data_IF_691615537545
#
_entry.id   IF_691615537545
#
_cell.length_a   1.000
_cell.length_b   1.000
_cell.length_c   1.000
_cell.angle_alpha   90.00
_cell.angle_beta   90.00
_cell.angle_gamma   90.00
#
_symmetry.space_group_name_H-M   'P 1'
#
loop_
_entity.id
_entity.type
_entity.pdbx_description
1 polymer ?
#
# COMPACT_ATOMS: atom_id res chain seq x y z
N UNK A 1 12.93 12.87 -28.46
CA UNK A 1 11.97 12.36 -29.16
C UNK A 1 11.22 13.14 -30.51
N UNK A 2 11.37 12.83 -31.43
CA UNK A 2 10.28 13.81 -32.14
C UNK A 2 9.58 13.13 -32.28
N UNK A 3 7.95 14.26 -32.26
CA UNK A 3 6.89 13.72 -31.98
C UNK A 3 5.91 14.39 -32.75
N UNK A 4 6.23 14.63 -34.18
CA UNK A 4 5.88 14.76 -34.92
C UNK A 4 4.76 14.22 -35.74
N UNK A 5 3.32 13.99 -35.23
CA UNK A 5 2.60 12.91 -35.45
C UNK A 5 1.96 13.07 -37.18
N UNK A 6 2.04 13.10 -38.12
CA UNK A 6 1.20 13.19 -39.06
C UNK A 6 0.06 12.03 -39.13
N UNK A 7 -1.10 12.71 -39.15
CA UNK A 7 -2.40 12.07 -39.18
C UNK A 7 -3.05 11.33 -39.94
N UNK A 8 -2.74 12.30 -41.21
CA UNK A 8 -2.61 12.04 -42.90
C UNK A 8 -4.27 12.23 -43.09
N UNK A 9 -5.11 11.02 -43.67
CA UNK A 9 -6.39 11.23 -44.03
C UNK A 9 -7.21 10.74 -42.62
N UNK A 10 -6.43 10.27 -41.50
CA UNK A 10 -7.55 10.06 -40.11
C UNK A 10 -7.06 11.20 -39.22
N UNK A 11 -6.76 12.37 -39.74
CA UNK A 11 -7.04 13.88 -39.57
C UNK A 11 -8.14 14.47 -39.18
N UNK A 12 -9.30 13.71 -40.27
CA UNK A 12 -10.38 14.43 -40.33
C UNK A 12 -11.22 14.09 -38.21
N UNK A 13 -10.83 12.82 -38.21
CA UNK A 13 -11.87 11.84 -36.78
C UNK A 13 -10.81 12.55 -35.81
N UNK A 14 -11.60 13.47 -35.24
CA UNK A 14 -11.32 14.50 -34.23
C UNK A 14 -11.50 13.65 -32.59
N UNK A 15 -12.04 12.72 -32.25
CA UNK A 15 -11.61 11.81 -31.20
C UNK A 15 -10.47 11.01 -30.92
N UNK A 16 -10.49 10.03 -32.43
CA UNK A 16 -8.94 9.54 -32.27
C UNK A 16 -8.03 10.55 -32.67
N UNK A 17 -7.96 11.91 -33.00
CA UNK A 17 -6.32 13.18 -32.75
C UNK A 17 -6.37 13.07 -31.89
N UNK A 18 -7.17 13.69 -30.76
CA UNK A 18 -7.23 13.75 -29.55
C UNK A 18 -6.81 13.03 -28.58
N UNK A 19 -7.39 11.76 -28.56
CA UNK A 19 -7.04 10.79 -28.09
C UNK A 19 -5.16 10.32 -28.25
N UNK A 20 -4.88 10.24 -29.44
CA UNK A 20 -3.92 10.22 -29.88
C UNK A 20 -2.45 11.31 -29.11
N UNK A 21 -2.88 12.90 -29.69
CA UNK A 21 -2.51 13.80 -28.91
C UNK A 21 -2.57 14.08 -27.34
N UNK A 22 -3.51 13.22 -25.92
CA UNK A 22 -3.37 13.34 -25.12
C UNK A 22 -2.89 12.23 -23.79
N UNK A 23 -2.44 10.94 -25.07
CA UNK A 23 -1.45 10.03 -24.70
C UNK A 23 0.06 10.47 -25.14
N UNK A 24 0.20 11.34 -26.44
CA UNK A 24 1.37 11.46 -26.31
C UNK A 24 1.85 12.70 -24.82
N UNK A 25 0.54 13.66 -24.86
CA UNK A 25 1.21 14.58 -23.53
C UNK A 25 0.89 13.90 -22.44
N UNK A 26 0.28 12.59 -21.92
CA UNK A 26 0.37 11.95 -20.49
C UNK A 26 2.20 11.04 -20.94
N UNK A 27 2.93 10.47 -22.10
CA UNK A 27 3.59 10.02 -22.12
C UNK A 27 5.13 11.28 -21.55
N UNK A 28 4.77 12.05 -22.18
CA UNK A 28 5.85 13.34 -21.84
C UNK A 28 6.01 13.48 -20.70
N UNK A 29 5.04 13.80 -19.73
CA UNK A 29 4.67 14.10 -18.21
C UNK A 29 5.44 12.93 -17.66
N UNK A 30 5.04 11.00 -17.93
CA UNK A 30 6.27 10.13 -17.24
C UNK A 30 7.55 10.19 -17.85
N UNK A 31 8.04 10.68 -18.79
CA UNK A 31 9.27 11.12 -19.09
C UNK A 31 10.23 11.98 -18.20
N UNK A 32 9.16 13.12 -18.20
CA UNK A 32 9.55 14.72 -17.15
C UNK A 32 9.85 13.70 -16.17
N UNK A 33 9.02 12.80 -14.97
CA UNK A 33 9.23 12.50 -13.86
C UNK A 33 10.33 11.15 -14.11
N UNK A 34 10.33 10.96 -15.10
CA UNK A 34 11.89 9.50 -14.92
C UNK A 34 13.09 10.15 -14.99
N UNK A 35 13.13 11.35 -15.89
CA UNK A 35 14.24 11.94 -16.18
C UNK A 35 14.84 12.41 -15.30
N UNK A 36 13.78 12.72 -13.86
CA UNK A 36 14.09 13.49 -12.58
C UNK A 36 14.77 12.21 -11.58
N UNK A 37 13.93 11.43 -11.44
CA UNK A 37 14.26 9.92 -10.64
C UNK A 37 15.24 8.97 -11.18
N UNK A 38 15.70 8.75 -12.43
CA UNK A 38 16.86 7.99 -12.95
C UNK A 38 17.78 8.27 -12.42
N UNK A 39 18.55 9.73 -12.36
CA UNK A 39 19.84 9.97 -11.89
C UNK A 39 19.97 9.66 -10.25
N UNK A 40 18.81 9.71 -9.69
CA UNK A 40 18.63 9.01 -8.15
C UNK A 40 19.23 7.57 -8.09
N UNK A 41 19.36 6.84 -8.92
CA UNK A 41 19.36 5.47 -9.08
C UNK A 41 20.98 5.40 -8.84
N UNK A 42 22.00 6.44 -9.49
CA UNK A 42 22.99 6.24 -9.71
C UNK A 42 23.62 6.71 -7.98
N UNK A 43 22.62 6.85 -7.18
CA UNK A 43 22.78 7.65 -5.66
C UNK A 43 22.44 6.52 -4.54
N UNK A 44 21.62 5.54 -5.13
CA UNK A 44 20.89 4.44 -4.47
C UNK A 44 21.34 4.09 -3.53
N UNK A 45 22.92 3.82 -3.32
CA UNK A 45 23.26 3.23 -1.85
C UNK A 45 23.20 4.60 -1.14
N UNK A 46 23.25 5.89 -1.40
CA UNK A 46 22.77 6.66 -0.28
C UNK A 46 21.55 6.88 0.01
N UNK A 47 20.45 6.81 -0.09
CA UNK A 47 19.54 6.57 -0.19
C UNK A 47 18.96 5.92 1.33
N UNK A 48 17.86 6.46 2.31
CA UNK A 48 17.47 5.30 3.04
C UNK A 48 16.36 4.12 2.56
N UNK A 49 16.60 3.41 3.73
CA UNK A 49 15.79 2.08 3.18
C UNK A 49 14.33 2.85 3.01
N UNK A 50 13.65 3.02 3.38
CA UNK A 50 12.39 3.45 2.94
C UNK A 50 12.21 4.39 1.51
N UNK A 51 13.36 5.00 1.51
CA UNK A 51 13.34 5.84 -0.28
C UNK A 51 13.80 4.79 -1.20
N UNK A 52 15.00 3.50 -0.66
CA UNK A 52 15.04 2.63 -1.37
C UNK A 52 14.06 1.55 -2.55
N UNK A 53 13.04 1.54 -0.86
CA UNK A 53 11.86 0.60 -1.22
C UNK A 53 11.11 1.24 -2.13
N UNK A 54 10.38 2.39 -2.33
CA UNK A 54 9.26 3.31 -2.71
C UNK A 54 10.19 3.67 -4.16
N UNK A 55 11.66 4.04 -4.60
CA UNK A 55 11.78 3.92 -5.79
C UNK A 55 11.42 2.56 -6.18
N UNK A 56 12.36 1.82 -5.89
CA UNK A 56 12.08 0.67 -6.66
C UNK A 56 10.66 -0.22 -7.08
N UNK A 57 9.43 0.24 -5.95
CA UNK A 57 8.04 0.08 -6.23
C UNK A 57 7.72 1.18 -7.06
N UNK A 58 8.38 2.23 -7.30
CA UNK A 58 7.56 3.18 -8.32
C UNK A 58 8.45 2.85 -9.53
N UNK A 59 9.28 2.00 -9.92
CA UNK A 59 9.95 1.85 -11.22
C UNK A 59 9.81 0.43 -11.52
N UNK A 60 9.80 -0.43 -10.63
CA UNK A 60 8.85 -1.69 -11.03
C UNK A 60 7.63 -1.35 -11.99
N UNK A 61 6.48 -0.76 -11.19
CA UNK A 61 4.96 -0.44 -11.82
C UNK A 61 5.48 0.77 -12.69
N UNK A 62 6.20 1.42 -12.69
CA UNK A 62 5.95 2.01 -14.31
C UNK A 62 6.49 1.21 -15.08
N UNK A 63 7.04 0.66 -15.10
CA UNK A 63 7.78 -0.26 -16.38
C UNK A 63 6.55 -1.57 -16.73
N UNK A 64 5.98 -1.75 -15.91
CA UNK A 64 5.25 -2.81 -16.08
C UNK A 64 3.72 -2.27 -16.83
N UNK A 65 3.65 -1.18 -16.19
CA UNK A 65 2.39 -0.16 -16.72
C UNK A 65 2.66 0.46 -18.01
N UNK A 66 4.20 1.31 -18.59
CA UNK A 66 4.44 1.14 -19.74
C UNK A 66 4.38 -0.28 -20.52
N UNK A 67 4.52 -1.39 -20.29
CA UNK A 67 4.10 -2.74 -21.26
C UNK A 67 2.92 -2.96 -20.81
N UNK A 68 2.11 -2.18 -20.50
CA UNK A 68 0.64 -2.56 -20.28
C UNK A 68 0.17 -1.82 -21.47
N UNK A 69 0.53 -0.30 -21.59
CA UNK A 69 0.42 0.66 -22.56
C UNK A 69 0.68 0.13 -24.13
N UNK A 70 2.04 -0.41 -24.28
CA UNK A 70 2.40 -0.83 -25.23
C UNK A 70 1.51 -1.78 -25.85
N UNK A 71 1.22 -3.38 -25.18
CA UNK A 71 0.14 -4.27 -25.51
C UNK A 71 -1.33 -3.39 -26.01
N UNK A 72 -1.37 -2.88 -25.56
CA UNK A 72 -2.77 -2.44 -25.78
C UNK A 72 -2.60 -1.81 -26.96
N UNK A 73 -1.84 -0.16 -27.52
CA UNK A 73 -1.28 0.42 -28.64
C UNK A 73 -1.17 -0.82 -29.68
N UNK A 74 -0.65 -2.04 -29.82
CA UNK A 74 -0.27 -3.04 -30.40
C UNK A 74 -1.75 -3.99 -30.97
N UNK A 75 -2.80 -3.69 -29.74
CA UNK A 75 -3.88 -4.02 -30.15
C UNK A 75 -3.72 -5.65 -29.48
N UNK A 76 -3.25 -5.82 -28.40
CA UNK A 76 -3.02 -6.96 -27.86
C UNK A 76 -4.05 -6.53 -26.43
N UNK A 77 -4.85 -8.01 -25.78
CA UNK A 77 -5.48 -7.56 -24.67
C UNK A 77 -4.86 -7.66 -23.43
N UNK A 78 -4.43 -7.05 -23.09
CA UNK A 78 -3.42 -6.91 -21.23
C UNK A 78 -3.95 -7.91 -20.21
N UNK A 79 -4.98 -8.05 -20.49
CA UNK A 79 -5.96 -9.14 -19.07
C UNK A 79 -5.47 -10.39 -19.43
N UNK A 80 -5.13 -10.77 -20.42
CA UNK A 80 -5.01 -12.23 -21.38
C UNK A 80 -3.52 -12.76 -21.14
N UNK A 81 -2.79 -11.27 -20.71
CA UNK A 81 -1.16 -11.71 -20.85
C UNK A 81 -0.74 -11.47 -19.19
N UNK A 82 0.76 -12.41 -18.85
CA UNK A 82 1.03 -12.26 -17.80
C UNK A 82 1.32 -11.30 -16.84
N UNK A 83 1.23 -10.10 -18.07
CA UNK A 83 1.87 -8.52 -16.65
C UNK A 83 0.45 -8.54 -16.01
N UNK A 84 -0.67 -9.09 -16.33
CA UNK A 84 -1.61 -8.71 -15.30
C UNK A 84 -1.31 -9.32 -13.83
N UNK A 85 -0.81 -10.33 -13.73
CA UNK A 85 -0.63 -10.93 -12.31
C UNK A 85 1.42 -10.33 -12.20
N UNK A 86 1.63 -9.89 -12.87
CA UNK A 86 2.95 -8.76 -12.33
C UNK A 86 2.24 -7.68 -11.91
N UNK A 87 1.57 -6.91 -12.22
CA UNK A 87 0.99 -5.83 -11.71
C UNK A 87 -0.04 -5.86 -10.50
N UNK A 88 -0.82 -7.41 -10.22
CA UNK A 88 -1.04 -8.13 -8.91
C UNK A 88 -0.45 -8.21 -7.93
N UNK A 89 1.19 -8.71 -8.19
CA UNK A 89 1.95 -8.92 -7.88
C UNK A 89 2.65 -7.69 -6.85
N UNK A 90 2.97 -6.50 -7.49
CA UNK A 90 3.56 -4.88 -7.36
C UNK A 90 2.59 -4.78 -6.42
N UNK A 91 1.32 -4.66 -7.07
CA UNK A 91 -0.13 -4.39 -5.28
C UNK A 91 0.27 -4.96 -4.33
N UNK A 92 -0.01 -6.20 -4.20
CA UNK A 92 0.57 -6.75 -3.02
C UNK A 92 1.87 -6.12 -2.42
N UNK A 93 2.87 -6.35 -2.60
CA UNK A 93 4.04 -5.41 -1.99
C UNK A 93 3.76 -3.90 -1.71
N UNK A 94 3.41 -3.41 -2.56
CA UNK A 94 3.05 -2.02 -2.28
C UNK A 94 1.71 -1.65 -0.83
N UNK A 95 0.91 -3.08 -0.87
CA UNK A 95 0.02 -2.74 0.05
C UNK A 95 1.02 -3.25 1.77
N UNK A 96 1.54 -3.97 1.14
CA UNK A 96 2.38 -4.26 2.21
C UNK A 96 3.80 -3.41 3.14
N UNK A 97 4.33 -2.58 2.14
CA UNK A 97 4.53 -1.53 2.40
C UNK A 97 3.74 -0.74 3.39
N UNK A 98 2.77 -0.01 2.40
CA UNK A 98 1.66 0.64 3.12
C UNK A 98 1.66 0.10 4.91
N UNK A 99 1.25 -1.22 4.98
CA UNK A 99 1.00 -1.65 6.53
C UNK A 99 2.10 -1.31 7.63
N UNK A 100 3.76 -1.64 6.52
CA UNK A 100 4.65 -1.45 7.51
C UNK A 100 5.00 0.50 8.05
N UNK A 101 4.66 1.09 6.91
CA UNK A 101 4.33 2.79 7.09
C UNK A 101 3.43 3.22 8.30
N UNK A 102 2.08 2.66 8.46
CA UNK A 102 1.29 2.52 8.94
C UNK A 102 1.38 1.65 10.34
N UNK A 103 2.43 1.06 11.09
CA UNK A 103 2.58 0.57 11.89
C UNK A 103 3.16 1.51 13.03
N UNK A 104 4.04 2.76 12.32
CA UNK A 104 4.56 3.81 13.29
C UNK A 104 3.60 4.86 13.60
N UNK A 105 2.22 4.75 12.80
CA UNK A 105 1.21 5.74 13.72
C UNK A 105 0.29 4.77 14.74
N UNK A 106 0.45 3.52 14.76
CA UNK A 106 -0.57 2.78 15.76
C UNK A 106 -0.21 3.55 17.14
N UNK A 107 -1.29 3.36 18.04
CA UNK A 107 -1.44 3.63 19.10
C UNK A 107 -0.78 2.95 20.03
N UNK A 108 0.44 3.27 21.04
CA UNK A 108 0.94 1.88 21.61
C UNK A 108 0.44 1.80 22.87
N UNK A 109 0.00 0.30 23.20
CA UNK A 109 -0.46 0.17 24.81
C UNK A 109 0.16 0.48 25.68
N UNK A 110 -0.08 1.27 26.44
CA UNK A 110 0.35 1.40 28.18
C UNK A 110 0.69 0.28 28.77
N UNK A 111 1.59 -0.38 28.40
CA UNK A 111 2.23 -1.57 28.96
C UNK A 111 1.87 -1.36 30.24
N UNK A 112 2.45 -0.89 31.30
CA UNK A 112 2.24 -0.45 33.06
C UNK A 112 0.67 -0.24 33.05
N UNK A 113 0.29 0.58 32.64
CA UNK A 113 -1.53 0.73 33.02
C UNK A 113 -2.33 -1.17 32.88
N UNK A 114 -1.47 -1.41 32.11
CA UNK A 114 -2.16 -3.20 30.94
C UNK A 114 -1.49 -3.95 32.44
N UNK A 115 -0.79 -3.50 33.12
CA UNK A 115 -0.34 -4.38 34.34
C UNK A 115 -0.26 -4.62 35.24
N UNK A 116 -1.09 -3.02 35.58
CA UNK A 116 -2.10 -2.75 36.71
C UNK A 116 -3.36 -3.57 36.09
N UNK A 117 -3.81 -2.99 35.84
CA UNK A 117 -4.82 -3.58 35.09
C UNK A 117 -5.23 -5.28 35.31
N UNK A 118 -4.35 -5.98 35.29
CA UNK A 118 -4.28 -7.34 35.21
C UNK A 118 -4.00 -7.85 36.91
N UNK A 119 -3.17 -7.06 37.62
CA UNK A 119 -2.98 -7.46 38.96
C UNK A 119 -3.96 -7.21 39.81
N UNK A 120 -4.75 -6.16 39.81
CA UNK A 120 -5.96 -5.74 40.07
C UNK A 120 -6.97 -7.03 39.89
N UNK A 121 -7.00 -7.26 38.73
CA UNK A 121 -8.29 -8.24 38.20
C UNK A 121 -7.81 -9.80 39.04
N UNK A 122 -6.59 -10.14 38.55
CA UNK A 122 -5.71 -11.03 39.44
C UNK A 122 -5.96 -11.33 41.18
N UNK A 123 -6.30 -10.08 41.69
CA UNK A 123 -5.79 -9.87 42.98
C UNK A 123 -6.76 -10.65 43.60
N UNK A 124 -6.52 -12.01 44.45
CA UNK A 124 -7.63 -12.47 45.08
C UNK A 124 -7.31 -12.49 46.85
N UNK A 125 -8.43 -11.68 47.41
CA UNK A 125 -8.20 -11.17 48.71
C UNK A 125 -7.86 -11.77 49.58
N UNK A 126 -8.43 -13.17 49.70
CA UNK A 126 -8.47 -14.51 50.21
C UNK A 126 -7.31 -15.40 50.29
N UNK A 127 -6.46 -15.40 48.72
CA UNK A 127 -5.03 -15.42 49.27
C UNK A 127 -3.84 -15.08 49.58
N UNK A 128 -4.19 -13.49 49.35
CA UNK A 128 -3.23 -12.23 49.56
C UNK A 128 -3.14 -11.80 50.97
N UNK A 129 -4.24 -12.60 52.27
CA UNK A 129 -4.44 -12.35 53.28
C UNK A 129 -4.74 -13.48 54.09
N UNK A 130 -4.53 -14.92 53.54
CA UNK A 130 -4.13 -15.67 54.26
C UNK A 130 -5.72 -16.37 54.68
N UNK A 131 -6.83 -15.84 54.48
CA UNK A 131 -7.95 -15.90 55.64
C UNK A 131 -8.45 -17.07 53.99
N UNK A 132 -9.14 -18.22 54.72
CA UNK A 132 -10.12 -19.27 54.05
C UNK A 132 -11.78 -18.58 54.07
N UNK A 133 -11.37 -19.23 52.48
CA UNK A 133 -13.04 -18.94 52.11
C UNK A 133 -14.13 -19.45 52.54
N UNK A 134 -14.83 -19.15 53.36
CA UNK A 134 -16.10 -19.47 54.31
C UNK A 134 -17.06 -18.83 53.13
N UNK A 135 -17.24 -19.67 52.30
CA UNK A 135 -18.95 -19.65 51.27
C UNK A 135 -19.88 -19.63 52.14
N UNK A 136 -20.86 -18.86 52.78
CA UNK A 136 -21.95 -18.84 52.55
C UNK A 136 -23.02 -17.58 52.01
N UNK A 137 -23.09 -17.04 50.96
CA UNK A 137 -23.85 -16.17 50.10
C UNK A 137 -25.23 -16.56 50.16
N UNK A 138 -26.17 -16.49 51.42
CA UNK A 138 -27.78 -17.24 51.70
C UNK A 138 -28.54 -16.06 50.62
N UNK A 139 -29.35 -16.52 49.87
CA UNK A 139 -30.49 -15.45 49.22
C UNK A 139 -31.63 -15.53 50.48
N UNK A 140 -32.04 -14.51 50.63
CA UNK A 140 -33.53 -14.49 50.72
C UNK A 140 -34.42 -15.39 50.63
N UNK A 141 -34.83 -16.24 51.04
CA UNK A 141 -35.84 -17.28 50.90
C UNK A 141 -37.64 -16.28 50.97
N UNK A 142 -38.10 -16.13 49.81
CA UNK A 142 -39.77 -15.54 49.53
C UNK A 142 -40.10 -14.93 51.12
N UNK A 143 -40.53 -14.25 51.33
CA UNK A 143 -41.32 -14.29 52.80
C UNK A 143 -42.44 -13.58 51.95
N UNK A 144 -43.53 -14.58 52.02
CA UNK A 144 -45.25 -14.18 51.65
C UNK A 144 -45.65 -12.61 52.43
#
# INVERSE_FOLDING_TARGET
MDWDLKYGELSNDKDFVNNCETLKENLQEVQQVLDQLLPLKEQYDKLTLPAQIELDLFLAFTLNSLQWINLRIQGVDPTKHPIKDELQRIKLVMMKWQEVKDLEKRPTVDVEAAKRFIKSGLYDPYRATGQPQNKKTKFPENAE
#
